data_IF_832285404170
#
_entry.id   IF_832285404170
#
_cell.length_a   1.000
_cell.length_b   1.000
_cell.length_c   1.000
_cell.angle_alpha   90.00
_cell.angle_beta   90.00
_cell.angle_gamma   90.00
#
_symmetry.space_group_name_H-M   'P 1'
#
loop_
_entity.id
_entity.type
_entity.pdbx_description
1 polymer ?
#
# COMPACT_ATOMS: atom_id res chain seq x y z
N UNK A 1 -9.96 44.31 -7.47
CA UNK A 1 -9.31 43.07 -6.90
C UNK A 1 -9.83 42.06 -8.70
N UNK A 2 -9.11 42.04 -9.39
CA UNK A 2 -9.31 41.33 -10.48
C UNK A 2 -8.88 39.64 -10.70
N UNK A 3 -9.63 38.89 -11.24
CA UNK A 3 -9.02 37.83 -11.57
C UNK A 3 -8.02 37.07 -11.92
N UNK A 4 -7.37 37.76 -12.35
CA UNK A 4 -5.99 37.70 -12.90
C UNK A 4 -4.98 37.64 -11.45
N UNK A 5 -5.02 37.85 -10.53
CA UNK A 5 -4.32 37.84 -9.20
C UNK A 5 -4.73 36.26 -8.72
N UNK A 6 -5.80 35.89 -8.91
CA UNK A 6 -6.12 34.73 -8.17
C UNK A 6 -5.90 33.52 -9.32
N UNK A 7 -5.34 33.50 -10.37
CA UNK A 7 -4.59 32.59 -11.32
C UNK A 7 -3.26 32.46 -10.87
N UNK A 8 -2.66 33.32 -10.15
CA UNK A 8 -0.88 32.88 -9.95
C UNK A 8 -0.85 33.96 -8.78
N UNK A 9 -1.19 33.04 -7.57
CA UNK A 9 -0.61 33.76 -5.81
C UNK A 9 1.40 33.95 -6.55
N UNK A 10 1.92 34.69 -5.98
CA UNK A 10 3.29 34.67 -6.38
C UNK A 10 4.24 34.18 -5.02
N UNK A 11 3.26 33.89 -4.00
CA UNK A 11 3.98 33.61 -2.82
C UNK A 11 3.41 31.60 -2.66
N UNK A 12 3.07 31.45 -3.47
CA UNK A 12 3.07 29.92 -3.77
C UNK A 12 4.42 28.98 -4.49
N UNK A 13 5.50 29.27 -4.44
CA UNK A 13 6.60 28.79 -4.54
C UNK A 13 7.67 29.33 -3.11
N UNK A 14 7.92 27.77 -2.36
CA UNK A 14 8.70 27.81 -1.39
C UNK A 14 8.01 27.81 0.32
N UNK A 15 6.82 26.74 -0.29
CA UNK A 15 6.15 25.80 0.78
C UNK A 15 5.57 24.35 0.57
N UNK A 16 6.53 24.04 -0.53
CA UNK A 16 6.97 22.73 -1.02
C UNK A 16 8.14 21.78 0.35
N UNK A 17 7.93 21.00 0.81
CA UNK A 17 8.08 20.68 1.91
C UNK A 17 9.06 19.79 1.35
N UNK A 18 10.70 20.82 2.14
CA UNK A 18 11.86 20.76 1.74
C UNK A 18 12.36 19.43 2.74
N UNK A 19 11.72 18.32 2.02
CA UNK A 19 11.88 17.23 2.64
C UNK A 19 13.25 16.73 1.55
N UNK A 20 14.28 17.16 2.20
CA UNK A 20 15.53 15.94 0.94
C UNK A 20 15.68 14.95 0.52
N UNK A 21 15.65 14.76 -0.26
CA UNK A 21 15.77 13.40 -1.20
C UNK A 21 16.32 12.08 -0.46
N UNK A 22 17.37 12.82 0.50
CA UNK A 22 18.28 12.17 1.99
C UNK A 22 17.33 11.64 2.42
N UNK A 23 16.46 12.73 2.97
CA UNK A 23 15.49 12.01 4.05
C UNK A 23 14.29 10.89 3.90
N UNK A 24 13.93 11.20 2.43
CA UNK A 24 13.25 10.18 1.86
C UNK A 24 14.00 8.66 2.17
N UNK A 25 15.12 9.02 1.16
CA UNK A 25 16.14 7.67 1.30
C UNK A 25 15.84 6.97 3.11
N UNK A 26 16.45 7.82 3.82
CA UNK A 26 16.59 7.42 4.92
C UNK A 26 15.40 6.85 5.34
N UNK A 27 13.98 8.02 5.44
CA UNK A 27 13.03 6.95 6.02
C UNK A 27 12.79 5.50 5.31
N UNK A 28 12.97 5.19 3.84
CA UNK A 28 12.89 4.72 3.11
C UNK A 28 13.60 2.77 3.90
N UNK A 29 14.80 3.26 3.99
CA UNK A 29 16.11 2.41 4.52
C UNK A 29 15.61 2.16 5.78
N UNK A 30 14.96 2.95 6.66
CA UNK A 30 15.04 2.50 8.21
C UNK A 30 13.35 1.33 8.29
N UNK A 31 12.87 1.73 7.58
CA UNK A 31 11.62 0.88 7.68
C UNK A 31 11.88 -0.73 6.76
N UNK A 32 12.98 -0.74 5.86
CA UNK A 32 14.09 -1.88 5.74
C UNK A 32 14.40 -2.85 6.30
N UNK A 33 14.95 -2.31 7.28
CA UNK A 33 15.78 -2.16 8.28
C UNK A 33 15.68 -2.84 9.44
N UNK A 34 14.03 -2.23 10.19
CA UNK A 34 13.32 -2.29 10.91
C UNK A 34 12.75 -3.47 10.63
N UNK A 35 12.56 -3.87 9.08
CA UNK A 35 11.91 -4.73 9.13
C UNK A 35 12.66 -6.29 8.99
N UNK A 36 13.92 -6.23 8.52
CA UNK A 36 15.05 -7.35 8.70
C UNK A 36 14.97 -7.43 9.87
N UNK A 37 15.27 -6.96 11.03
CA UNK A 37 15.30 -6.70 12.79
C UNK A 37 14.61 -7.60 13.19
N UNK A 38 13.34 -6.97 12.31
CA UNK A 38 12.28 -7.86 12.93
C UNK A 38 12.03 -9.27 12.73
N UNK A 39 12.66 -10.02 11.80
CA UNK A 39 12.72 -11.39 11.06
C UNK A 39 14.04 -11.77 11.86
N UNK A 40 15.20 -11.53 12.31
CA UNK A 40 16.06 -11.54 13.16
C UNK A 40 16.15 -12.05 14.70
N UNK A 41 15.17 -11.27 15.51
CA UNK A 41 15.27 -10.88 16.53
C UNK A 41 14.10 -11.78 16.87
N UNK A 42 13.05 -12.68 16.93
CA UNK A 42 12.35 -13.63 17.09
C UNK A 42 12.65 -14.80 17.48
N UNK A 43 13.86 -14.46 18.96
CA UNK A 43 14.52 -15.11 19.73
C UNK A 43 13.05 -15.65 20.73
N UNK A 44 13.06 -16.77 20.11
CA UNK A 44 12.61 -18.03 21.50
C UNK A 44 12.22 -17.81 22.57
N UNK A 45 11.06 -17.77 23.29
CA UNK A 45 11.07 -18.88 24.54
C UNK A 45 9.41 -19.28 24.62
N UNK A 46 9.55 -20.38 24.51
CA UNK A 46 8.90 -21.39 24.83
C UNK A 46 6.85 -21.50 24.63
N UNK A 47 6.28 -22.55 23.86
CA UNK A 47 5.69 -23.46 23.97
C UNK A 47 5.80 -24.85 23.32
N UNK A 48 5.87 -25.58 23.28
CA UNK A 48 5.67 -27.26 22.68
C UNK A 48 4.45 -27.01 22.34
N UNK A 49 4.30 -27.44 20.85
CA UNK A 49 3.46 -27.64 19.83
C UNK A 49 3.14 -27.47 18.48
N UNK A 50 3.50 -28.71 17.83
CA UNK A 50 2.86 -28.89 16.89
C UNK A 50 3.14 -27.81 15.55
N UNK A 51 4.69 -28.09 15.31
CA UNK A 51 5.20 -26.89 14.01
C UNK A 51 5.13 -27.36 12.51
N UNK A 52 3.68 -26.42 12.49
CA UNK A 52 3.90 -26.34 11.02
C UNK A 52 4.35 -24.97 10.91
N UNK A 53 5.62 -24.96 9.82
CA UNK A 53 5.79 -23.71 9.26
C UNK A 53 5.18 -23.27 9.52
N UNK A 54 5.07 -21.93 10.00
CA UNK A 54 3.72 -20.71 10.25
C UNK A 54 4.29 -20.03 8.60
N UNK A 55 4.30 -20.72 7.34
CA UNK A 55 4.82 -19.79 6.58
C UNK A 55 4.10 -17.83 6.77
N UNK A 56 5.08 -16.85 6.55
CA UNK A 56 4.48 -15.64 7.17
C UNK A 56 3.88 -15.34 5.72
N UNK A 57 1.82 -15.09 6.33
CA UNK A 57 1.33 -14.71 5.54
C UNK A 57 1.40 -13.53 4.50
N UNK A 58 1.25 -13.81 2.97
CA UNK A 58 2.25 -13.11 1.92
C UNK A 58 1.52 -11.88 2.33
N UNK A 59 2.22 -11.01 2.09
CA UNK A 59 1.81 -9.29 2.14
C UNK A 59 1.52 -9.05 0.96
N UNK A 60 0.32 -8.38 1.00
CA UNK A 60 -0.86 -7.53 0.18
C UNK A 60 -0.22 -7.76 -1.35
N UNK A 61 0.54 -7.11 -1.43
CA UNK A 61 1.00 -6.50 -2.56
C UNK A 61 1.87 -7.98 -3.41
N UNK A 62 2.17 -8.85 -2.69
CA UNK A 62 2.68 -10.82 -2.94
C UNK A 62 1.08 -10.74 -3.60
N UNK A 63 0.46 -10.82 -3.09
CA UNK A 63 -1.41 -11.44 -3.15
C UNK A 63 -1.78 -10.85 -4.18
N UNK A 64 -1.86 -9.46 -4.68
CA UNK A 64 -2.18 -8.47 -5.38
C UNK A 64 -1.07 -9.06 -6.78
N UNK A 65 0.03 -9.19 -7.03
CA UNK A 65 0.83 -9.50 -8.42
C UNK A 65 0.02 -10.84 -8.92
N UNK A 66 0.06 -11.66 -7.72
CA UNK A 66 -0.02 -13.20 -8.15
C UNK A 66 -2.07 -13.39 -8.76
N UNK A 67 -2.62 -12.31 -8.67
CA UNK A 67 -4.06 -11.96 -8.77
C UNK A 67 -3.98 -11.63 -10.62
N UNK A 68 -2.91 -10.50 -10.18
CA UNK A 68 -2.38 -9.58 -11.94
C UNK A 68 -2.11 -10.48 -12.91
N UNK A 69 -1.02 -11.43 -12.66
CA UNK A 69 -0.75 -12.53 -13.18
C UNK A 69 -2.04 -13.48 -14.07
N UNK A 70 -2.65 -13.89 -12.44
CA UNK A 70 -3.50 -14.87 -13.36
C UNK A 70 -4.62 -13.98 -14.46
N UNK A 71 -5.08 -12.59 -13.98
CA UNK A 71 -5.85 -11.73 -15.06
C UNK A 71 -5.42 -11.63 -15.99
N UNK A 72 -3.77 -11.53 -15.99
CA UNK A 72 -3.23 -11.31 -17.46
C UNK A 72 -3.27 -12.35 -18.16
N UNK A 73 -3.19 -13.48 -17.68
CA UNK A 73 -2.96 -15.23 -17.95
C UNK A 73 -4.52 -15.15 -18.72
N UNK A 74 -5.47 -14.96 -17.87
CA UNK A 74 -6.65 -15.10 -18.43
C UNK A 74 -7.72 -14.55 -19.46
N UNK A 75 -7.10 -12.80 -19.01
CA UNK A 75 -7.62 -12.01 -20.60
C UNK A 75 -7.20 -12.49 -22.14
N UNK A 76 -6.23 -13.40 -22.33
CA UNK A 76 -5.91 -14.35 -23.46
C UNK A 76 -6.32 -15.27 -23.95
N UNK A 77 -7.44 -15.67 -23.01
CA UNK A 77 -8.33 -17.32 -23.18
C UNK A 77 -9.79 -16.67 -23.50
N UNK A 78 -10.28 -16.88 -24.25
CA UNK A 78 -11.79 -17.46 -24.66
C UNK A 78 -12.55 -18.61 -24.09
N UNK A 79 -11.77 -18.68 -22.90
CA UNK A 79 -12.43 -20.35 -21.83
C UNK A 79 -13.91 -19.23 -21.16
N UNK A 80 -14.84 -20.17 -21.11
CA UNK A 80 -15.73 -19.80 -20.05
C UNK A 80 -15.41 -19.75 -18.64
N UNK A 81 -14.17 -20.72 -18.04
CA UNK A 81 -13.50 -20.76 -17.08
C UNK A 81 -12.73 -19.12 -17.15
N UNK A 82 -12.26 -19.07 -17.74
CA UNK A 82 -11.14 -17.76 -17.79
C UNK A 82 -12.29 -16.77 -17.34
N UNK A 83 -13.55 -16.04 -18.00
CA UNK A 83 -14.31 -15.22 -17.77
C UNK A 83 -15.26 -15.50 -16.74
N UNK A 84 -15.34 -16.50 -16.08
CA UNK A 84 -15.74 -16.68 -14.43
C UNK A 84 -14.72 -16.22 -13.35
N UNK A 85 -13.42 -16.23 -13.73
CA UNK A 85 -12.62 -15.96 -12.67
C UNK A 85 -12.46 -13.86 -12.60
N UNK A 86 -12.63 -13.51 -13.72
CA UNK A 86 -12.53 -12.13 -14.04
C UNK A 86 -12.89 -11.42 -12.91
N UNK A 87 -14.62 -11.98 -12.57
CA UNK A 87 -15.50 -10.76 -11.30
C UNK A 87 -14.84 -11.23 -10.13
N UNK A 88 -14.38 -12.46 -9.79
CA UNK A 88 -13.63 -13.19 -8.45
C UNK A 88 -12.50 -12.29 -8.05
N UNK A 89 -11.70 -12.47 -8.99
CA UNK A 89 -10.73 -11.83 -9.12
C UNK A 89 -10.54 -10.29 -8.92
N UNK A 90 -11.61 -9.43 -9.95
CA UNK A 90 -11.62 -7.95 -9.49
C UNK A 90 -12.48 -7.82 -8.28
N UNK A 91 -13.75 -8.41 -7.40
CA UNK A 91 -13.77 -8.41 -6.76
C UNK A 91 -12.53 -8.29 -5.67
N UNK A 92 -11.54 -9.61 -5.54
CA UNK A 92 -11.18 -9.42 -4.28
C UNK A 92 -9.86 -8.88 -4.39
N UNK A 93 -9.12 -7.62 -5.40
CA UNK A 93 -8.36 -7.16 -5.72
C UNK A 93 -8.65 -5.56 -4.48
N UNK A 94 -10.16 -5.54 -5.42
CA UNK A 94 -10.76 -4.41 -4.34
C UNK A 94 -10.77 -4.08 -2.90
N UNK A 95 -11.54 -5.39 -2.76
CA UNK A 95 -11.50 -6.35 -1.34
C UNK A 95 -9.84 -5.96 -0.27
N UNK A 96 -9.20 -6.09 -1.37
CA UNK A 96 -7.66 -5.87 -0.51
C UNK A 96 -7.06 -4.77 -0.44
N UNK A 97 -7.62 -3.70 -1.43
CA UNK A 97 -7.09 -2.52 -1.60
C UNK A 97 -8.44 -1.29 -0.59
N UNK A 98 -9.26 -1.85 0.20
CA UNK A 98 -10.05 -1.53 0.53
C UNK A 98 -9.34 -1.29 2.24
N UNK A 99 -9.03 -2.93 2.59
CA UNK A 99 -8.76 -3.58 3.54
C UNK A 99 -7.38 -2.57 4.06
N UNK A 100 -6.70 -2.80 2.93
CA UNK A 100 -5.07 -1.96 3.05
C UNK A 100 -5.24 -0.42 3.60
N UNK A 101 -6.33 0.30 2.75
CA UNK A 101 -6.84 1.61 2.74
C UNK A 101 -7.20 1.72 4.20
N UNK A 102 -8.06 0.88 4.74
CA UNK A 102 -8.67 0.78 6.68
C UNK A 102 -7.77 0.44 7.41
N UNK A 103 -7.04 -0.04 6.85
CA UNK A 103 -5.30 0.06 8.41
C UNK A 103 -4.65 1.23 7.96
N UNK A 104 -4.42 2.05 6.84
CA UNK A 104 -3.52 3.18 6.78
C UNK A 104 -3.71 3.97 8.38
N UNK A 105 -3.22 4.81 8.44
CA UNK A 105 -3.08 5.74 9.94
C UNK A 105 -3.93 6.70 9.17
N UNK A 106 -4.80 7.36 9.49
CA UNK A 106 -5.27 9.11 9.25
C UNK A 106 -4.45 9.68 9.29
N UNK A 107 -4.27 10.76 8.01
CA UNK A 107 -3.42 12.13 7.82
C UNK A 107 -4.12 12.86 7.82
N UNK A 108 -3.71 13.98 8.77
CA UNK A 108 -4.48 15.50 9.10
C UNK A 108 -3.88 16.16 7.88
N UNK A 109 -3.40 15.60 6.12
CA UNK A 109 -3.49 16.61 5.42
C UNK A 109 -4.73 16.59 4.47
N UNK A 110 -5.97 16.46 4.91
CA UNK A 110 -6.99 16.90 4.21
C UNK A 110 -7.95 17.35 5.37
N UNK A 111 -7.77 17.62 6.47
CA UNK A 111 -8.65 17.64 7.50
C UNK A 111 -8.91 19.31 7.46
N UNK A 112 -9.02 19.97 6.33
CA UNK A 112 -8.86 21.23 6.24
C UNK A 112 -10.38 21.76 5.90
N UNK A 113 -11.23 21.41 6.05
CA UNK A 113 -12.49 21.40 6.10
C UNK A 113 -13.48 20.68 6.82
N UNK A 114 -12.96 21.29 8.47
CA UNK A 114 -14.18 20.66 9.37
C UNK A 114 -15.23 20.93 9.10
N UNK A 115 -16.18 20.52 8.86
CA UNK A 115 -18.08 20.99 8.78
C UNK A 115 -18.27 21.04 10.28
N UNK A 116 -18.79 22.29 10.00
CA UNK A 116 -19.51 22.92 11.54
C UNK A 116 -20.81 22.11 11.73
#
# INVERSE_FOLDING_TARGET
>A
MGIEALLNPAEEIITSIKASDEEICEAVLDVCQAQDDAINNSGDDDVEGDTCPINPQPMCRKVLQAVLLITQHTNDMNDPLAHNLEGPLASFMCQMHLEESCNMVPSYSTDYFAQK
#
